data_IF_873490783976
#
_entry.id   IF_873490783976
#
_cell.length_a   1.000
_cell.length_b   1.000
_cell.length_c   1.000
_cell.angle_alpha   90.00
_cell.angle_beta   90.00
_cell.angle_gamma   90.00
#
_symmetry.space_group_name_H-M   'P 1'
#
loop_
_entity.id
_entity.type
_entity.pdbx_description
1 polymer ?
#
# COMPACT_ATOMS: atom_id res chain seq x y z
N UNK A 1 10.02 26.00 14.17
CA UNK A 1 10.99 25.70 13.19
C UNK A 1 10.86 24.91 12.22
N UNK A 2 10.51 25.51 10.70
CA UNK A 2 10.17 25.56 9.70
C UNK A 2 11.56 24.92 8.72
N UNK A 3 11.34 23.43 8.69
CA UNK A 3 12.09 22.96 7.83
C UNK A 3 12.23 23.17 6.31
N UNK A 4 13.10 23.71 5.98
CA UNK A 4 13.03 23.97 4.23
C UNK A 4 13.94 22.58 3.92
N UNK A 5 12.74 21.80 3.30
CA UNK A 5 13.31 20.91 2.15
C UNK A 5 13.35 21.70 0.73
N UNK A 6 14.76 21.11 -0.35
CA UNK A 6 14.62 21.28 -1.39
C UNK A 6 13.33 20.30 -1.87
N UNK A 7 12.86 21.01 -2.98
CA UNK A 7 11.55 20.39 -4.27
C UNK A 7 11.99 18.32 -4.03
N UNK A 8 12.96 18.52 -4.39
CA UNK A 8 13.52 17.07 -4.57
C UNK A 8 13.79 16.10 -3.71
N UNK A 9 13.98 16.90 -2.62
CA UNK A 9 14.48 16.08 -1.39
C UNK A 9 12.92 15.90 -0.57
N UNK A 10 12.22 16.56 -0.37
CA UNK A 10 10.70 16.98 -0.02
C UNK A 10 10.04 15.65 -0.91
N UNK A 11 10.26 15.30 -2.42
CA UNK A 11 9.22 14.49 -3.24
C UNK A 11 9.93 12.76 -2.52
N UNK A 12 11.40 12.78 -2.47
CA UNK A 12 11.99 11.63 -1.18
C UNK A 12 11.12 11.40 -0.20
N UNK A 13 11.20 12.11 0.65
CA UNK A 13 9.72 11.84 1.67
C UNK A 13 8.56 11.91 1.73
N UNK A 14 8.25 12.73 0.65
CA UNK A 14 6.61 12.32 0.00
C UNK A 14 6.91 10.61 -0.34
N UNK A 15 7.38 10.27 -1.09
CA UNK A 15 7.64 8.76 -1.87
C UNK A 15 7.68 8.48 -0.61
N UNK A 16 8.62 7.76 0.60
CA UNK A 16 8.49 6.96 2.30
C UNK A 16 7.23 7.43 2.54
N UNK A 17 6.42 8.28 2.97
CA UNK A 17 5.43 8.46 3.47
C UNK A 17 4.17 7.93 2.55
N UNK A 18 4.12 7.65 1.40
CA UNK A 18 3.35 6.89 0.37
C UNK A 18 3.38 5.94 0.56
N UNK A 19 4.24 5.15 0.35
CA UNK A 19 4.52 3.76 0.74
C UNK A 19 4.49 3.31 2.45
N UNK A 20 4.59 4.49 3.27
CA UNK A 20 4.65 3.94 4.67
C UNK A 20 6.12 3.10 5.00
N UNK A 21 6.66 2.62 4.10
CA UNK A 21 7.33 1.30 4.05
C UNK A 21 7.77 1.24 2.95
N UNK A 22 9.32 1.17 3.09
CA UNK A 22 10.00 0.88 1.42
C UNK A 22 11.05 0.57 1.78
N UNK A 23 11.92 -0.16 1.09
CA UNK A 23 13.08 -0.80 0.47
C UNK A 23 14.01 0.93 -0.07
N UNK A 24 15.40 1.06 0.18
CA UNK A 24 16.09 1.54 -0.53
C UNK A 24 16.20 1.57 -2.02
N UNK A 25 16.01 0.36 -2.66
CA UNK A 25 16.49 -0.31 -4.15
C UNK A 25 14.47 -0.13 -4.38
N UNK A 26 13.81 -0.43 -3.88
CA UNK A 26 11.88 0.29 -3.93
C UNK A 26 12.07 1.45 -4.18
N UNK A 27 12.19 2.65 -3.10
CA UNK A 27 12.16 3.48 -3.75
C UNK A 27 13.33 4.34 -4.73
N UNK A 28 14.43 3.90 -4.98
CA UNK A 28 14.83 4.20 -6.24
C UNK A 28 14.60 3.16 -7.65
N UNK A 29 13.60 2.87 -7.67
CA UNK A 29 12.66 1.87 -8.78
C UNK A 29 11.87 3.01 -9.00
N UNK A 30 10.80 3.48 -7.81
CA UNK A 30 9.62 4.02 -7.66
C UNK A 30 9.98 5.87 -8.78
N UNK A 31 11.42 6.42 -7.81
CA UNK A 31 12.30 7.75 -7.99
C UNK A 31 13.06 7.75 -9.30
N UNK A 32 13.03 7.04 -10.36
CA UNK A 32 13.65 6.79 -11.19
C UNK A 32 14.37 8.13 -12.57
N UNK A 33 13.86 9.11 -11.65
CA UNK A 33 13.72 10.64 -12.18
C UNK A 33 14.82 11.24 -11.23
N UNK A 34 15.09 10.26 -10.20
CA UNK A 34 15.89 11.29 -9.65
C UNK A 34 17.46 10.23 -9.59
N UNK A 35 18.80 10.84 -9.56
CA UNK A 35 19.95 10.39 -9.39
C UNK A 35 19.86 9.57 -8.00
N UNK A 36 20.48 8.26 -7.63
CA UNK A 36 20.47 7.21 -6.20
C UNK A 36 21.16 8.55 -5.02
N UNK A 37 22.20 9.40 -5.51
CA UNK A 37 22.89 10.27 -4.74
C UNK A 37 21.95 11.59 -3.83
N UNK A 38 21.01 11.82 -4.84
CA UNK A 38 19.98 12.85 -4.44
C UNK A 38 18.84 12.29 -3.67
N UNK A 39 18.75 10.93 -3.67
CA UNK A 39 17.91 9.84 -2.77
C UNK A 39 18.35 9.61 -1.60
N UNK A 40 19.71 9.57 -1.46
CA UNK A 40 20.57 9.04 -0.51
C UNK A 40 21.09 10.31 -0.15
N UNK A 41 20.86 11.40 -0.21
CA UNK A 41 21.57 12.52 0.43
C UNK A 41 19.78 13.29 1.38
N UNK A 42 19.06 12.86 0.30
CA UNK A 42 17.60 13.47 0.91
C UNK A 42 16.98 12.43 2.11
N UNK A 43 17.32 11.36 2.02
CA UNK A 43 17.28 10.08 3.09
C UNK A 43 17.87 10.41 4.60
N UNK A 44 19.14 10.76 4.53
CA UNK A 44 20.18 11.02 5.23
C UNK A 44 19.51 12.27 5.89
N UNK A 45 19.39 13.03 5.78
CA UNK A 45 18.34 14.66 5.98
C UNK A 45 16.87 14.08 6.48
N UNK A 46 16.19 13.49 5.62
CA UNK A 46 15.14 13.19 6.44
C UNK A 46 15.27 12.16 7.82
N UNK A 47 16.21 11.26 8.11
CA UNK A 47 16.54 10.57 9.61
C UNK A 47 17.31 11.98 10.02
N UNK A 48 18.00 13.23 10.10
CA UNK A 48 18.73 13.68 11.03
C UNK A 48 17.26 14.48 11.35
N UNK A 49 16.37 15.11 10.24
CA UNK A 49 14.94 15.89 10.85
C UNK A 49 14.31 14.52 11.71
N UNK A 50 14.34 13.52 11.70
CA UNK A 50 13.37 12.43 12.69
C UNK A 50 11.82 12.21 11.46
N UNK A 51 12.18 12.89 10.22
CA UNK A 51 10.86 12.63 9.66
C UNK A 51 10.93 10.84 8.48
N UNK A 52 11.86 10.14 8.72
CA UNK A 52 12.15 9.17 8.74
C UNK A 52 13.07 8.17 9.44
N UNK A 53 13.14 6.81 9.76
CA UNK A 53 13.24 5.79 10.56
C UNK A 53 14.38 4.39 9.79
N UNK A 54 15.45 4.19 9.90
CA UNK A 54 15.82 3.08 8.99
C UNK A 54 15.69 1.95 10.44
N UNK A 55 14.83 1.00 10.04
CA UNK A 55 14.61 0.02 10.72
C UNK A 55 15.59 -1.71 9.98
N UNK A 56 15.65 -2.50 10.87
CA UNK A 56 16.69 -3.59 10.08
C UNK A 56 15.71 -4.59 9.94
N UNK A 57 15.33 -5.31 9.11
CA UNK A 57 14.69 -6.23 8.77
C UNK A 57 15.17 -7.45 7.98
N UNK A 58 15.42 -8.40 8.60
CA UNK A 58 16.22 -9.63 8.55
C UNK A 58 17.91 -8.81 7.84
N UNK A 59 18.38 -9.29 6.83
CA UNK A 59 19.49 -9.02 6.24
C UNK A 59 19.38 -7.35 5.75
N UNK A 60 18.02 -7.11 5.09
CA UNK A 60 17.75 -5.75 4.86
C UNK A 60 17.62 -4.36 5.46
N UNK A 61 17.75 -3.22 4.92
CA UNK A 61 17.15 -1.94 5.88
C UNK A 61 16.07 -1.54 5.11
N UNK A 62 15.25 -1.27 6.09
CA UNK A 62 14.10 -0.51 6.11
C UNK A 62 13.29 0.70 6.11
N UNK A 63 13.16 1.79 5.18
CA UNK A 63 12.69 3.07 5.49
C UNK A 63 11.10 3.17 5.91
N UNK A 64 10.95 3.54 7.19
CA UNK A 64 9.76 4.15 7.31
C UNK A 64 9.49 5.43 8.25
N UNK A 65 8.45 5.90 7.37
CA UNK A 65 7.85 7.44 7.98
C UNK A 65 7.52 7.52 9.29
N UNK A 66 7.99 8.59 10.07
CA UNK A 66 7.41 8.96 11.25
C UNK A 66 6.43 9.55 11.23
N UNK A 67 5.51 9.69 12.31
CA UNK A 67 4.57 10.57 12.70
C UNK A 67 4.96 11.95 12.32
N UNK A 68 6.05 12.42 12.65
CA UNK A 68 6.69 13.91 12.39
C UNK A 68 6.87 14.42 10.82
N UNK A 69 7.25 12.93 10.10
CA UNK A 69 7.99 13.34 8.94
C UNK A 69 5.93 13.16 8.17
N UNK A 70 5.12 12.27 8.01
CA UNK A 70 3.70 12.41 8.12
C UNK A 70 3.42 13.66 8.18
N UNK A 71 2.91 14.25 9.23
CA UNK A 71 2.79 15.45 9.47
C UNK A 71 3.41 16.88 8.77
N UNK A 72 4.76 16.25 8.71
CA UNK A 72 5.44 17.50 7.66
C UNK A 72 4.68 17.43 6.40
N UNK A 73 4.61 16.11 5.76
CA UNK A 73 3.60 16.33 4.25
C UNK A 73 2.66 16.79 4.18
N UNK A 74 2.28 17.01 5.69
CA UNK A 74 0.73 17.42 5.18
C UNK A 74 -0.48 16.60 5.95
N UNK A 75 -0.34 14.81 5.87
CA UNK A 75 -0.75 14.11 6.57
C UNK A 75 -1.35 13.90 7.71
N UNK A 76 -2.67 13.43 7.49
CA UNK A 76 -3.01 12.93 9.25
C UNK A 76 -1.93 12.01 9.99
N UNK A 77 -1.47 11.95 10.47
CA UNK A 77 -0.34 11.46 10.90
C UNK A 77 -0.38 10.25 11.68
N UNK A 78 0.31 9.22 10.73
CA UNK A 78 0.50 7.55 11.37
C UNK A 78 1.89 7.33 10.75
N UNK A 79 2.74 6.67 11.93
CA UNK A 79 3.92 6.19 11.88
C UNK A 79 3.33 4.70 11.33
N UNK A 80 4.29 4.22 10.28
CA UNK A 80 4.18 2.81 9.68
C UNK A 80 4.19 1.96 10.86
N UNK A 81 3.47 1.10 10.59
CA UNK A 81 3.46 -0.31 11.80
C UNK A 81 5.09 -1.25 11.23
N UNK A 82 5.78 -1.33 12.60
CA UNK A 82 7.00 -2.22 12.95
C UNK A 82 7.05 -3.57 13.13
N UNK A 83 6.00 -4.01 12.90
CA UNK A 83 5.90 -5.51 13.24
C UNK A 83 5.96 -6.08 12.19
N UNK A 84 6.96 -6.90 12.48
CA UNK A 84 7.69 -8.34 10.85
C UNK A 84 6.88 -8.51 9.91
N UNK A 85 5.77 -9.19 10.06
CA UNK A 85 5.22 -9.64 9.48
C UNK A 85 4.52 -8.42 8.32
N UNK A 86 4.19 -7.29 9.18
CA UNK A 86 3.22 -6.16 8.85
C UNK A 86 4.40 -5.58 7.78
N UNK A 87 5.76 -5.37 8.14
CA UNK A 87 7.10 -5.29 7.32
C UNK A 87 6.86 -6.22 5.75
N UNK A 88 7.13 -6.82 6.41
CA UNK A 88 6.95 -8.17 4.92
C UNK A 88 6.05 -8.04 4.05
N UNK A 89 4.63 -7.70 4.58
CA UNK A 89 3.71 -7.48 3.99
C UNK A 89 3.82 -6.27 3.17
N UNK A 90 4.06 -5.17 3.73
CA UNK A 90 3.98 -3.77 2.97
C UNK A 90 5.09 -3.56 1.61
N UNK A 91 6.55 -4.75 1.79
CA UNK A 91 7.25 -4.29 1.21
C UNK A 91 6.46 -5.18 -0.18
N UNK A 92 6.15 -6.76 0.21
CA UNK A 92 5.56 -7.18 -0.87
C UNK A 92 4.65 -6.59 -1.56
N UNK A 93 3.71 -5.78 -1.10
CA UNK A 93 2.78 -4.71 -2.18
C UNK A 93 3.40 -4.14 -2.59
N UNK A 94 4.51 -3.04 -1.94
CA UNK A 94 5.06 -2.39 -3.02
C UNK A 94 5.78 -3.20 -4.23
N UNK A 95 6.30 -4.32 -4.08
CA UNK A 95 6.85 -5.28 -5.48
C UNK A 95 5.78 -5.37 -6.44
N UNK A 96 4.53 -5.86 -5.60
CA UNK A 96 3.59 -5.82 -6.26
C UNK A 96 2.97 -4.54 -7.04
N UNK A 97 2.97 -3.38 -6.86
CA UNK A 97 2.41 -2.45 -7.09
C UNK A 97 3.58 -2.04 -8.66
N UNK A 98 4.63 -2.06 -8.18
CA UNK A 98 6.19 -2.16 -8.86
C UNK A 98 5.41 -2.79 -10.18
N UNK A 99 5.85 -4.28 -10.61
CA UNK A 99 5.43 -5.37 -11.13
C UNK A 99 4.27 -5.22 -12.01
N UNK A 100 3.24 -4.67 -11.66
CA UNK A 100 1.73 -4.86 -12.06
C UNK A 100 1.62 -3.14 -12.98
N UNK A 101 2.26 -1.81 -12.65
CA UNK A 101 2.54 -0.84 -13.55
C UNK A 101 3.30 -1.06 -14.44
N UNK A 102 4.39 -1.94 -14.27
CA UNK A 102 5.65 -2.06 -15.40
C UNK A 102 5.01 -2.88 -16.81
N UNK A 103 4.03 -4.26 -16.53
CA UNK A 103 3.22 -5.00 -16.83
C UNK A 103 2.44 -4.06 -17.96
N UNK A 104 1.86 -3.28 -16.99
CA UNK A 104 0.72 -2.35 -17.89
C UNK A 104 1.08 -1.85 -18.88
N UNK A 105 2.45 -0.86 -18.59
CA UNK A 105 2.97 0.26 -19.54
C UNK A 105 3.70 -0.64 -20.45
N UNK A 106 4.01 -1.59 -20.45
CA UNK A 106 4.34 -2.62 -21.65
C UNK A 106 3.41 -3.19 -22.86
N UNK A 107 2.48 -3.00 -22.26
CA UNK A 107 0.93 -3.57 -22.86
C UNK A 107 0.96 -2.09 -23.51
N UNK A 108 1.24 -0.84 -23.62
CA UNK A 108 0.45 0.87 -23.84
C UNK A 108 -0.63 1.09 -22.68
N UNK A 109 -0.72 0.64 -21.51
CA UNK A 109 -1.83 0.95 -20.53
C UNK A 109 -1.04 1.64 -19.52
N UNK A 110 -1.78 2.77 -18.96
CA UNK A 110 -1.52 3.73 -18.47
C UNK A 110 -2.20 3.64 -17.15
N UNK A 111 -1.51 3.27 -16.10
CA UNK A 111 -2.44 3.50 -15.14
C UNK A 111 -1.40 4.32 -13.77
N UNK A 112 -2.20 4.81 -13.03
CA UNK A 112 -2.20 5.27 -11.57
C UNK A 112 -2.37 4.40 -10.64
N UNK A 113 -1.80 4.60 -9.38
CA UNK A 113 -2.26 3.90 -8.20
C UNK A 113 -2.35 4.81 -6.46
N UNK A 114 -3.26 4.04 -6.03
CA UNK A 114 -3.17 4.53 -4.39
C UNK A 114 -2.84 3.65 -3.74
N UNK A 115 -2.17 3.86 -2.62
CA UNK A 115 -1.98 3.00 -1.61
C UNK A 115 -3.07 2.48 -0.61
N UNK A 116 -3.15 2.01 0.39
CA UNK A 116 -3.58 1.82 1.28
C UNK A 116 -3.69 3.03 2.58
N UNK A 117 -2.66 3.79 3.06
CA UNK A 117 -2.08 5.02 3.22
C UNK A 117 -3.31 6.09 2.53
N UNK A 118 -3.15 6.15 1.46
CA UNK A 118 -3.91 6.99 0.61
C UNK A 118 -4.91 6.99 0.65
N UNK A 119 -5.50 5.94 0.55
CA UNK A 119 -7.17 5.47 0.67
C UNK A 119 -7.72 6.04 2.16
N UNK A 120 -7.18 5.63 3.45
CA UNK A 120 -7.50 5.58 4.38
C UNK A 120 -7.67 7.04 4.57
N UNK A 121 -6.02 8.11 4.23
CA UNK A 121 -6.47 9.63 4.14
C UNK A 121 -7.52 10.07 3.58
N UNK A 122 -7.94 9.82 2.39
CA UNK A 122 -9.21 9.96 1.69
C UNK A 122 -10.74 9.63 2.13
N UNK A 123 -10.65 8.74 3.14
CA UNK A 123 -11.96 8.44 3.61
C UNK A 123 -11.90 9.03 4.65
N UNK A 124 -10.35 9.38 5.79
CA UNK A 124 -10.42 10.12 6.87
C UNK A 124 -10.90 11.73 6.66
N UNK A 125 -10.55 12.47 4.99
CA UNK A 125 -11.00 13.37 5.01
C UNK A 125 -12.38 13.56 4.37
N UNK A 126 -13.34 12.52 4.09
CA UNK A 126 -14.71 12.64 3.78
C UNK A 126 -15.37 12.14 4.97
N UNK A 127 -14.75 12.21 6.44
CA UNK A 127 -15.78 12.11 7.47
C UNK A 127 -16.00 13.32 8.27
N UNK A 128 -17.33 12.88 8.86
CA UNK A 128 -17.11 13.77 10.35
C UNK A 128 -16.43 14.37 11.04
N UNK A 129 -15.90 15.20 11.84
CA UNK A 129 -14.74 15.31 13.25
C UNK A 129 -15.24 14.49 14.24
N UNK A 130 -16.69 14.08 14.17
CA UNK A 130 -17.43 12.83 15.20
C UNK A 130 -16.85 11.26 14.67
N UNK A 131 -17.04 11.73 14.00
CA UNK A 131 -16.81 10.12 13.37
C UNK A 131 -15.20 9.60 13.25
N UNK A 132 -14.11 10.68 13.42
CA UNK A 132 -12.99 10.37 13.00
C UNK A 132 -12.22 10.07 14.82
N UNK A 133 -13.26 10.88 15.58
CA UNK A 133 -13.45 10.87 16.98
C UNK A 133 -13.19 9.17 17.92
N UNK A 134 -13.59 8.61 16.83
CA UNK A 134 -14.52 7.30 17.82
C UNK A 134 -12.77 6.43 18.01
N UNK A 135 -12.94 5.70 19.00
CA UNK A 135 -11.24 4.77 19.27
C UNK A 135 -11.60 4.16 18.44
N UNK A 136 -10.30 3.79 17.87
CA UNK A 136 -10.01 2.59 16.20
C UNK A 136 -10.57 3.10 15.38
N UNK A 137 -11.11 4.34 14.58
CA UNK A 137 -11.73 4.84 13.86
C UNK A 137 -10.62 4.42 12.93
N UNK A 138 -8.96 4.75 12.67
CA UNK A 138 -8.08 4.35 11.74
C UNK A 138 -8.15 2.86 11.32
N UNK A 139 -8.03 2.01 12.51
CA UNK A 139 -8.14 0.66 12.53
C UNK A 139 -9.23 0.05 11.67
N UNK A 140 -10.33 0.45 12.06
CA UNK A 140 -11.92 0.13 11.32
C UNK A 140 -11.76 0.82 9.49
N UNK A 141 -11.17 2.35 9.36
CA UNK A 141 -11.13 2.22 8.04
C UNK A 141 -10.36 1.60 7.41
N UNK A 142 -8.84 1.38 7.91
CA UNK A 142 -7.72 0.70 7.11
C UNK A 142 -8.00 -0.86 6.63
N UNK A 143 -9.54 -1.28 7.15
CA UNK A 143 -10.34 -2.40 7.65
C UNK A 143 -10.92 -2.76 5.87
N UNK A 144 -11.44 -1.54 5.65
CA UNK A 144 -12.38 -1.28 4.64
C UNK A 144 -11.40 -1.07 3.62
N UNK A 145 -10.54 -0.24 3.44
CA UNK A 145 -9.82 -0.14 2.10
C UNK A 145 -9.28 -1.73 1.84
N UNK A 146 -8.89 -2.01 0.56
CA UNK A 146 -7.87 -2.81 -0.05
C UNK A 146 -6.44 -2.05 0.11
N UNK A 147 -5.46 -3.00 -0.16
CA UNK A 147 -4.10 -2.67 0.00
C UNK A 147 -3.50 -1.79 -1.13
N UNK A 148 -4.38 -1.83 -2.14
CA UNK A 148 -3.97 -0.78 -3.27
C UNK A 148 -4.70 -1.11 -4.27
N UNK A 149 -5.08 0.26 -5.17
CA UNK A 149 -5.62 0.39 -6.29
C UNK A 149 -4.91 0.69 -7.71
N UNK A 150 -5.33 0.22 -8.52
CA UNK A 150 -4.85 0.54 -9.78
C UNK A 150 -5.98 1.59 -10.56
N UNK A 151 -5.90 2.43 -10.91
CA UNK A 151 -6.91 3.92 -11.25
C UNK A 151 -6.28 4.34 -12.74
N UNK A 152 -6.99 4.24 -13.84
CA UNK A 152 -6.46 5.49 -14.72
C UNK A 152 -8.08 6.17 -15.56
N UNK A 153 -8.23 6.68 -15.89
CA UNK A 153 -9.64 7.42 -16.78
C UNK A 153 -11.17 6.83 -16.78
N UNK A 154 -10.61 5.35 -17.14
CA UNK A 154 -11.54 4.61 -17.32
C UNK A 154 -12.26 3.35 -16.09
N UNK A 155 -10.81 3.07 -15.26
CA UNK A 155 -10.95 2.06 -14.52
C UNK A 155 -10.63 1.98 -13.20
N UNK A 156 -11.27 1.05 -12.13
CA UNK A 156 -10.51 1.40 -10.92
C UNK A 156 -10.14 -0.31 -10.74
N UNK A 157 -9.34 -0.60 -9.96
CA UNK A 157 -8.77 -2.16 -9.84
C UNK A 157 -8.42 -2.59 -7.85
N UNK A 158 -9.31 -2.88 -7.44
CA UNK A 158 -8.96 -3.15 -5.93
C UNK A 158 -7.89 -4.48 -5.97
N UNK A 159 -7.12 -4.19 -4.82
CA UNK A 159 -6.18 -5.51 -4.75
C UNK A 159 -5.73 -5.59 -3.40
N UNK A 160 -5.56 -7.00 -3.34
CA UNK A 160 -5.83 -7.72 -2.01
C UNK A 160 -4.49 -8.18 -2.21
N UNK A 161 -3.33 -8.08 -1.01
CA UNK A 161 -1.93 -9.45 -1.48
C UNK A 161 -2.19 -10.50 -0.14
N UNK A 162 -1.82 -11.85 -0.32
CA UNK A 162 -2.67 -13.16 1.43
C UNK A 162 -1.25 -13.38 0.93
N UNK A 163 -0.64 -13.29 2.12
CA UNK A 163 0.71 -13.66 2.55
C UNK A 163 0.83 -15.30 3.28
N UNK A 164 -0.22 -14.79 3.98
CA UNK A 164 -1.46 -16.36 4.69
C UNK A 164 -2.46 -16.43 4.85
N UNK A 165 -3.00 -17.40 5.49
CA UNK A 165 -4.29 -17.61 5.36
C UNK A 165 -4.80 -17.47 6.58
N UNK A 166 -6.38 -16.13 6.66
CA UNK A 166 -6.82 -15.31 7.17
C UNK A 166 -7.98 -16.07 7.19
N UNK A 167 -8.68 -15.71 8.46
CA UNK A 167 -9.75 -16.48 9.65
C UNK A 167 -11.29 -16.17 8.71
N UNK A 168 -11.25 -17.32 8.97
CA UNK A 168 -12.99 -17.24 7.60
C UNK A 168 -13.77 -15.86 7.90
N UNK A 169 -13.69 -15.49 9.36
CA UNK A 169 -14.91 -14.73 9.71
C UNK A 169 -14.40 -13.16 9.16
N UNK A 170 -13.17 -13.19 8.78
CA UNK A 170 -12.23 -11.79 8.25
C UNK A 170 -12.34 -12.00 6.77
N UNK A 171 -12.38 -12.89 5.83
CA UNK A 171 -12.54 -13.63 4.53
C UNK A 171 -13.89 -12.87 4.47
N UNK A 172 -15.06 -13.64 4.88
CA UNK A 172 -16.69 -13.60 5.17
C UNK A 172 -16.70 -11.60 4.90
N UNK A 173 -16.24 -11.32 5.72
CA UNK A 173 -16.83 -9.80 6.19
C UNK A 173 -16.15 -9.13 4.63
N UNK A 174 -14.78 -9.60 4.50
CA UNK A 174 -14.37 -8.99 3.26
C UNK A 174 -14.85 -8.73 1.94
N UNK A 175 -15.76 -10.15 1.90
CA UNK A 175 -16.38 -10.55 0.65
C UNK A 175 -17.07 -9.76 0.36
N UNK A 176 -18.13 -9.98 2.06
CA UNK A 176 -19.71 -8.81 1.80
C UNK A 176 -19.33 -7.48 1.26
N UNK A 177 -18.43 -6.79 1.88
CA UNK A 177 -17.50 -5.41 1.25
C UNK A 177 -17.32 -5.50 0.06
N UNK A 178 -17.09 -6.53 -0.68
CA UNK A 178 -16.47 -6.21 -1.88
C UNK A 178 -17.93 -6.29 -2.71
N UNK A 179 -18.74 -7.33 -2.16
CA UNK A 179 -20.15 -7.64 -3.26
C UNK A 179 -20.82 -6.19 -3.45
N UNK A 180 -20.51 -5.45 -1.98
CA UNK A 180 -21.46 -3.92 -2.34
C UNK A 180 -20.78 -2.84 -2.97
N UNK A 181 -19.12 -3.11 -2.63
CA UNK A 181 -17.88 -2.13 -3.39
C UNK A 181 -18.37 -2.60 -5.05
N UNK A 182 -18.74 -3.72 -5.80
CA UNK A 182 -18.46 -3.73 -6.88
C UNK A 182 -20.42 -3.21 -7.38
N UNK A 183 -20.66 -3.24 -6.32
CA UNK A 183 -22.15 -3.34 -7.18
C UNK A 183 -22.27 -2.03 -7.27
N UNK A 184 -21.86 -1.26 -6.41
CA UNK A 184 -22.09 0.88 -6.14
C UNK A 184 -21.13 0.98 -7.04
N UNK A 185 -20.38 0.34 -8.06
CA UNK A 185 -19.59 0.84 -8.88
C UNK A 185 -17.95 1.67 -8.21
N UNK A 186 -17.56 1.24 -7.20
CA UNK A 186 -16.28 1.96 -6.49
C UNK A 186 -15.10 0.98 -6.85
N UNK A 187 -15.66 -0.18 -7.80
CA UNK A 187 -14.45 -1.14 -8.57
C UNK A 187 -15.15 -1.28 -9.32
N UNK A 188 -14.39 -1.91 -10.47
CA UNK A 188 -14.54 -1.92 -11.90
C UNK A 188 -14.36 -3.67 -11.43
N UNK A 189 -13.32 -4.33 -10.68
CA UNK A 189 -12.97 -5.59 -10.68
C UNK A 189 -12.12 -5.44 -9.45
N UNK A 190 -11.96 -6.73 -8.48
CA UNK A 190 -11.24 -6.67 -7.32
C UNK A 190 -10.62 -8.23 -7.87
N UNK A 191 -9.09 -7.90 -7.50
CA UNK A 191 -8.28 -9.31 -7.35
C UNK A 191 -7.42 -9.59 -6.34
N UNK A 192 -7.54 -10.78 -6.31
CA UNK A 192 -6.54 -11.41 -4.74
C UNK A 192 -5.15 -12.01 -5.46
N UNK A 193 -4.40 -11.45 -4.91
CA UNK A 193 -2.94 -11.88 -5.14
C UNK A 193 -2.00 -13.39 -4.15
N UNK A 194 -2.32 -14.23 -4.76
CA UNK A 194 -2.31 -15.11 -3.42
C UNK A 194 -1.03 -15.78 -3.45
N UNK A 195 -0.29 -15.89 -2.10
CA UNK A 195 1.29 -16.36 -2.26
C UNK A 195 1.06 -18.46 -2.41
N UNK A 196 0.23 -18.64 -2.05
CA UNK A 196 -0.42 -20.05 -2.15
C UNK A 196 -1.73 -20.16 -2.21
N UNK A 197 -1.47 -21.61 -3.11
CA UNK A 197 -3.35 -22.29 -3.95
C UNK A 197 -3.86 -22.22 -3.18
N UNK A 198 -3.47 -23.12 -1.54
CA UNK A 198 -4.43 -22.87 -0.60
C UNK A 198 -4.89 -22.06 -0.03
N UNK A 199 -4.25 -20.77 -0.16
CA UNK A 199 -4.96 -19.31 -0.05
C UNK A 199 -5.74 -19.28 -0.55
N UNK A 200 -5.91 -19.17 -2.50
CA UNK A 200 -6.19 -19.17 -2.93
C UNK A 200 -7.81 -19.67 -3.18
N UNK A 201 -7.87 -21.01 -3.02
CA UNK A 201 -8.86 -21.89 -3.08
C UNK A 201 -9.53 -21.37 -1.52
N UNK A 202 -8.80 -21.42 -0.91
CA UNK A 202 -10.17 -20.82 0.74
C UNK A 202 -10.69 -19.33 0.76
N UNK A 203 -10.13 -18.74 -0.11
CA UNK A 203 -10.68 -17.38 -0.46
C UNK A 203 -11.82 -17.41 -1.44
N UNK A 204 -11.42 -18.39 -2.76
CA UNK A 204 -12.41 -18.53 -3.76
C UNK A 204 -14.12 -19.36 -3.19
N UNK A 205 -13.69 -20.15 -1.77
CA UNK A 205 -15.13 -20.81 -1.65
C UNK A 205 -15.83 -19.85 -0.80
N UNK A 206 -15.05 -19.15 -0.15
CA UNK A 206 -16.00 -17.56 0.16
C UNK A 206 -16.83 -16.51 -0.65
N UNK A 207 -15.53 -16.65 -2.00
CA UNK A 207 -16.43 -15.39 -2.97
C UNK A 207 -17.60 -16.43 -3.70
N UNK A 208 -17.39 -17.54 -3.66
CA UNK A 208 -18.45 -18.26 -4.25
C UNK A 208 -19.79 -18.62 -3.47
N UNK A 209 -19.22 -18.45 -1.94
CA UNK A 209 -20.75 -18.68 -1.17
C UNK A 209 -21.48 -17.13 -1.25
N UNK A 210 -20.44 -16.29 -0.95
CA UNK A 210 -21.30 -15.19 -1.16
C UNK A 210 -21.54 -14.48 -2.49
N UNK A 211 -21.27 -15.26 -3.80
CA UNK A 211 -21.63 -14.66 -5.34
C UNK A 211 -20.98 -13.79 -5.25
N UNK A 212 -19.64 -13.22 -5.13
CA UNK A 212 -18.67 -12.10 -5.50
C UNK A 212 -17.72 -12.72 -6.70
N UNK A 213 -18.25 -12.07 -7.54
CA UNK A 213 -16.45 -11.99 -8.54
C UNK A 213 -15.26 -11.68 -8.35
N UNK A 214 -14.58 -12.34 -8.13
CA UNK A 214 -12.89 -12.08 -7.80
C UNK A 214 -11.70 -12.79 -8.76
N UNK A 215 -11.00 -12.08 -9.02
CA UNK A 215 -10.17 -12.66 -9.95
C UNK A 215 -8.71 -13.22 -9.36
N UNK A 216 -8.03 -13.82 -9.23
CA UNK A 216 -6.88 -14.02 -8.85
C UNK A 216 -5.73 -14.65 -9.43
N UNK A 217 -4.74 -14.11 -8.79
CA UNK A 217 -3.28 -14.02 -9.51
C UNK A 217 -2.48 -14.25 -8.44
N UNK A 218 -1.02 -16.35 -8.78
CA UNK A 218 -0.40 -15.82 -8.00
C UNK A 218 1.01 -15.19 -7.95
N UNK A 219 1.00 -14.68 -6.43
CA UNK A 219 2.31 -14.04 -5.98
C UNK A 219 3.51 -14.55 -7.21
N UNK A 220 3.70 -15.79 -7.23
CA UNK A 220 5.03 -15.82 -8.22
C UNK A 220 4.70 -15.31 -9.37
N UNK A 221 3.71 -15.48 -10.44
CA UNK A 221 3.66 -14.94 -11.38
C UNK A 221 3.68 -13.56 -12.07
N UNK A 222 3.76 -12.47 -10.68
CA UNK A 222 4.65 -11.44 -10.40
C UNK A 222 5.49 -10.80 -10.11
N UNK A 223 5.99 -11.19 -9.10
CA UNK A 223 7.66 -11.30 -8.36
C UNK A 223 8.07 -12.38 -8.31
N UNK A 224 9.22 -12.73 -9.14
CA UNK A 224 10.27 -13.64 -9.23
C UNK A 224 10.72 -13.43 -7.97
N UNK A 225 11.13 -14.40 -7.19
CA UNK A 225 11.66 -13.98 -5.82
C UNK A 225 12.89 -13.93 -6.37
N UNK A 226 13.50 -12.59 -5.47
CA UNK A 226 15.16 -12.49 -5.71
C UNK A 226 15.28 -12.69 -3.78
N UNK A 227 16.13 -13.52 -3.75
CA UNK A 227 16.35 -14.05 -2.05
C UNK A 227 17.57 -13.06 -2.10
#
# INVERSE_FOLDING_TARGET
MDYVLSEKRRKVVEAIDRFGVITSVQLERYLKDLGVMTIYRARAQGEELGFVETKAFGRRKVLCITKKGSNFIGRIGSAASAGYSTLQHDLTVNDVIFSLLERYAAQGKDFGFKTERELVQELLLSMSVEQTRKPNALRHIAQEVPDFILVNSERRFAFEVELSRKTSARIQKKMNQYKKSLQNGLYDRVFYICKEDAIKKHIQAFASSVGVNISFIMLDDLITGED
#
